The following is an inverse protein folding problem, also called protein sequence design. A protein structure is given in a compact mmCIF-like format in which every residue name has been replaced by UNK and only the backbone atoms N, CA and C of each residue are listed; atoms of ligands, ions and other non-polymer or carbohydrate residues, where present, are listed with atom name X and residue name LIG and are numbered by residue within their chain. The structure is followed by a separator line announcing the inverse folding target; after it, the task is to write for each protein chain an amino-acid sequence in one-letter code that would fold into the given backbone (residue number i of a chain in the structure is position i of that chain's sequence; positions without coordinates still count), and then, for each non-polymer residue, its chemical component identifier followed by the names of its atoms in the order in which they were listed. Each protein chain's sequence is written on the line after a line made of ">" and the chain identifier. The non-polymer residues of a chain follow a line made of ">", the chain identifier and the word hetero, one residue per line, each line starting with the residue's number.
data_IF_072915757648
#
_entry.id   IF_072915757648
#
_cell.length_a   1.000
_cell.length_b   1.000
_cell.length_c   1.000
_cell.angle_alpha   90.00
_cell.angle_beta   90.00
_cell.angle_gamma   90.00
#
_symmetry.space_group_name_H-M   'P 1'
#
loop_
_entity.id
_entity.type
_entity.pdbx_description
1 polymer ?
#
# COMPACT_ATOMS: atom_id res chain seq x y z
N UNK A 1 -53.46 -49.36 17.40
CA UNK A 1 -53.76 -48.01 17.16
C UNK A 1 -53.83 -46.99 17.90
N UNK A 2 -54.18 -47.13 18.95
CA UNK A 2 -53.91 -45.58 19.59
C UNK A 2 -53.12 -45.37 20.39
N UNK A 3 -51.88 -45.98 20.57
CA UNK A 3 -50.41 -45.77 21.46
C UNK A 3 -49.77 -45.15 20.01
N UNK A 4 -49.69 -45.34 19.02
CA UNK A 4 -49.06 -44.36 17.49
C UNK A 4 -49.64 -42.95 17.96
N UNK A 5 -51.01 -42.50 17.86
CA UNK A 5 -51.78 -41.32 17.82
C UNK A 5 -51.43 -40.72 18.83
N UNK A 6 -50.97 -40.89 20.11
CA UNK A 6 -50.06 -40.50 21.47
C UNK A 6 -48.67 -39.59 21.17
N UNK A 7 -47.91 -40.73 20.68
CA UNK A 7 -47.01 -40.09 20.78
C UNK A 7 -46.62 -39.31 19.61
N UNK A 8 -47.64 -39.21 18.37
CA UNK A 8 -47.59 -38.27 17.22
C UNK A 8 -47.90 -37.04 17.31
N UNK A 9 -49.20 -36.81 18.28
CA UNK A 9 -49.50 -35.53 19.54
C UNK A 9 -48.58 -34.93 20.01
N UNK A 10 -47.51 -35.80 20.80
CA UNK A 10 -46.24 -35.54 21.95
C UNK A 10 -45.57 -34.69 20.74
N UNK A 11 -45.23 -35.33 19.86
CA UNK A 11 -44.21 -34.89 18.54
C UNK A 11 -44.68 -33.50 18.13
N UNK A 12 -45.67 -33.47 17.86
CA UNK A 12 -46.40 -32.34 17.20
C UNK A 12 -46.06 -30.86 18.31
N UNK A 13 -46.82 -31.44 19.74
CA UNK A 13 -46.78 -30.62 20.46
C UNK A 13 -45.07 -29.60 21.14
N UNK A 14 -43.64 -30.68 20.88
CA UNK A 14 -42.64 -30.30 21.00
C UNK A 14 -41.93 -29.56 19.75
N UNK A 15 -43.04 -29.23 18.46
CA UNK A 15 -42.66 -28.91 17.61
C UNK A 15 -42.80 -27.14 17.67
N UNK A 16 -43.68 -26.71 18.44
CA UNK A 16 -44.46 -25.39 18.88
C UNK A 16 -43.41 -24.39 20.05
N UNK A 17 -42.85 -25.67 20.85
CA UNK A 17 -42.22 -24.62 21.29
C UNK A 17 -40.67 -24.61 20.95
N UNK A 18 -40.29 -24.11 19.66
CA UNK A 18 -39.22 -23.28 19.24
C UNK A 18 -39.36 -21.93 19.99
N UNK A 19 -38.59 -21.46 21.16
CA UNK A 19 -38.39 -20.26 21.08
C UNK A 19 -38.50 -19.22 20.15
N UNK A 20 -38.99 -18.13 19.34
CA UNK A 20 -38.44 -17.34 19.16
C UNK A 20 -37.75 -16.55 20.05
N UNK A 21 -37.22 -16.50 20.13
CA UNK A 21 -35.87 -15.34 21.48
C UNK A 21 -35.74 -14.32 19.67
N UNK A 22 -36.47 -13.37 19.73
CA UNK A 22 -36.24 -12.60 18.66
C UNK A 22 -35.14 -12.01 19.60
N UNK A 23 -34.36 -11.69 19.14
CA UNK A 23 -33.08 -10.92 19.70
C UNK A 23 -33.45 -9.48 20.19
N UNK A 24 -32.88 -9.65 21.06
CA UNK A 24 -33.81 -8.52 22.05
C UNK A 24 -32.79 -7.24 21.38
N UNK A 25 -33.42 -6.29 20.57
CA UNK A 25 -32.33 -5.68 19.65
C UNK A 25 -32.56 -4.31 20.72
N UNK A 26 -32.16 -4.17 21.79
CA UNK A 26 -32.36 -3.19 22.32
C UNK A 26 -31.44 -1.99 21.97
N UNK A 27 -31.99 -0.89 21.78
CA UNK A 27 -31.92 0.28 21.33
C UNK A 27 -29.79 0.61 21.96
N UNK A 28 -29.15 0.88 20.95
CA UNK A 28 -27.76 0.79 21.11
C UNK A 28 -27.21 2.07 20.74
N UNK A 29 -26.18 2.69 21.48
CA UNK A 29 -25.15 3.62 20.69
C UNK A 29 -23.72 2.96 20.55
N UNK A 30 -23.20 3.43 19.48
CA UNK A 30 -21.81 2.78 18.70
C UNK A 30 -21.19 3.76 18.32
N UNK A 31 -20.05 3.66 17.95
CA UNK A 31 -18.74 4.72 17.52
C UNK A 31 -19.55 4.12 15.45
N UNK A 32 -19.20 5.53 14.67
CA UNK A 32 -19.97 5.12 13.69
C UNK A 32 -18.83 4.65 13.16
N UNK A 33 -19.41 3.70 12.17
CA UNK A 33 -18.38 2.91 11.00
C UNK A 33 -17.63 1.69 11.69
N UNK A 34 -17.86 1.71 13.16
CA UNK A 34 -17.14 0.26 13.74
C UNK A 34 -17.55 -1.12 13.45
N UNK A 35 -19.03 -0.96 13.51
CA UNK A 35 -19.86 -2.57 13.14
C UNK A 35 -18.65 -3.32 12.72
N UNK A 36 -18.07 -3.06 11.88
CA UNK A 36 -17.89 -4.39 10.44
C UNK A 36 -15.83 -4.42 11.32
N UNK A 37 -15.55 -3.42 11.64
CA UNK A 37 -14.32 -3.13 12.00
C UNK A 37 -13.90 -1.90 12.36
N UNK A 38 -13.24 -1.98 13.97
CA UNK A 38 -12.96 -0.69 15.01
C UNK A 38 -11.83 -0.17 14.72
N UNK A 39 -11.29 -0.48 13.56
CA UNK A 39 -10.51 0.56 12.62
C UNK A 39 -10.40 1.60 11.82
N UNK A 40 -10.06 2.64 12.25
CA UNK A 40 -10.44 3.67 11.53
C UNK A 40 -9.24 4.74 10.46
N UNK A 41 -9.05 4.20 9.81
CA UNK A 41 -7.73 4.77 8.65
C UNK A 41 -7.62 6.60 9.43
N UNK A 42 -6.52 7.30 9.22
CA UNK A 42 -6.26 8.73 9.24
C UNK A 42 -4.95 8.78 8.40
N UNK A 43 -5.36 9.33 7.23
CA UNK A 43 -3.64 9.62 6.61
C UNK A 43 -3.60 10.72 6.96
N UNK A 44 -2.80 11.40 7.60
CA UNK A 44 -2.11 12.67 8.08
C UNK A 44 -0.86 13.05 7.18
N UNK A 45 -1.52 14.25 6.48
CA UNK A 45 -0.81 15.10 5.57
C UNK A 45 -0.32 16.67 5.95
N UNK A 46 0.65 17.01 6.59
CA UNK A 46 0.68 18.44 7.43
C UNK A 46 -0.50 18.32 8.72
N UNK A 47 -0.98 19.29 8.72
CA UNK A 47 -1.95 19.19 9.56
C UNK A 47 -3.83 18.64 9.14
N UNK A 48 -3.65 17.63 9.47
CA UNK A 48 -5.39 16.50 8.82
C UNK A 48 -6.07 16.82 10.45
N UNK A 49 -7.46 16.93 9.57
CA UNK A 49 -8.65 16.59 10.84
C UNK A 49 -9.43 15.15 9.97
N UNK A 50 -9.52 14.56 11.18
CA UNK A 50 -10.48 13.36 11.03
C UNK A 50 -11.87 13.72 12.08
N UNK A 51 -13.20 14.22 11.42
CA UNK A 51 -14.17 13.68 11.87
C UNK A 51 -14.39 12.55 12.45
N UNK A 52 -15.02 11.89 13.69
CA UNK A 52 -15.49 10.88 14.55
C UNK A 52 -16.70 11.15 14.42
N UNK A 53 -18.42 10.26 14.71
CA UNK A 53 -19.22 10.63 15.04
C UNK A 53 -20.02 9.16 15.92
N UNK A 54 -20.66 9.42 16.53
CA UNK A 54 -21.62 8.32 17.16
C UNK A 54 -22.98 7.98 16.60
N UNK A 55 -23.28 6.36 16.67
CA UNK A 55 -24.49 6.43 15.73
C UNK A 55 -25.70 5.56 16.57
N UNK A 56 -26.82 5.69 16.64
CA UNK A 56 -27.51 5.16 17.75
C UNK A 56 -28.60 4.40 16.85
N UNK A 57 -28.77 2.87 17.22
CA UNK A 57 -29.53 1.99 16.60
C UNK A 57 -31.16 2.59 15.91
N UNK A 58 -31.62 3.42 16.31
CA UNK A 58 -32.82 4.07 15.66
C UNK A 58 -32.86 5.54 16.06
N UNK A 59 -33.82 6.38 15.81
CA UNK A 59 -33.50 7.90 15.50
C UNK A 59 -34.07 7.96 17.14
N UNK A 60 -33.24 9.37 17.66
CA UNK A 60 -33.39 9.75 19.47
C UNK A 60 -34.64 10.06 19.30
N UNK A 61 -35.84 9.71 20.49
CA UNK A 61 -36.87 11.13 20.66
C UNK A 61 -36.14 12.29 21.17
N UNK A 62 -35.28 12.21 21.92
CA UNK A 62 -34.77 13.31 22.60
C UNK A 62 -33.75 13.63 22.18
N UNK A 63 -32.50 14.43 22.90
CA UNK A 63 -31.45 15.26 22.66
C UNK A 63 -30.78 14.05 23.63
N UNK A 64 -29.83 13.07 23.09
CA UNK A 64 -28.81 12.09 24.29
C UNK A 64 -27.55 12.46 23.97
N UNK A 65 -26.97 12.88 25.19
CA UNK A 65 -26.01 13.59 25.47
C UNK A 65 -24.72 11.86 25.24
N UNK A 66 -23.82 11.91 24.77
CA UNK A 66 -23.18 11.01 24.34
C UNK A 66 -21.19 11.14 24.93
N UNK A 67 -20.84 10.93 25.99
CA UNK A 67 -19.42 10.86 26.52
C UNK A 67 -18.70 10.17 25.87
N UNK A 68 -17.40 10.75 25.52
CA UNK A 68 -16.46 10.60 24.33
C UNK A 68 -15.11 10.82 24.56
N UNK A 69 -14.20 9.92 24.90
CA UNK A 69 -12.92 10.37 25.22
C UNK A 69 -11.68 9.46 24.78
N UNK A 70 -10.41 9.83 24.80
CA UNK A 70 -9.20 9.12 24.57
C UNK A 70 -9.07 8.20 25.28
N UNK A 71 -8.87 6.91 25.22
CA UNK A 71 -8.60 5.60 26.00
C UNK A 71 -7.34 4.87 25.85
N UNK A 72 -6.06 5.65 26.34
CA UNK A 72 -4.83 4.47 25.94
C UNK A 72 -4.53 3.21 26.74
N UNK A 73 -5.12 3.46 27.86
CA UNK A 73 -5.14 1.98 28.09
C UNK A 73 -5.95 1.02 27.29
N UNK A 74 -6.45 1.11 26.24
CA UNK A 74 -7.16 0.01 25.40
C UNK A 74 -5.83 -0.22 24.26
N UNK A 75 -4.98 0.64 24.71
CA UNK A 75 -4.41 0.33 23.23
C UNK A 75 -3.16 -1.48 23.05
N UNK A 76 -2.65 -1.37 24.66
CA UNK A 76 -2.01 -2.47 25.25
C UNK A 76 -3.28 -4.07 24.81
N UNK A 77 -4.25 -4.00 25.00
CA UNK A 77 -5.30 -5.11 24.53
C UNK A 77 -5.37 -5.34 23.10
N UNK A 78 -5.82 -3.94 22.46
CA UNK A 78 -5.39 -3.68 20.77
C UNK A 78 -4.75 -4.52 20.40
N UNK A 79 -3.43 -4.16 20.35
CA UNK A 79 -1.85 -4.55 20.51
C UNK A 79 -2.24 -6.25 20.26
N UNK A 80 -2.19 -6.89 21.45
CA UNK A 80 -2.17 -8.00 21.62
C UNK A 80 -3.39 -8.99 20.90
N UNK A 81 -4.52 -8.17 20.72
CA UNK A 81 -5.54 -9.01 20.20
C UNK A 81 -5.70 -9.00 18.63
N UNK A 82 -4.66 -7.95 18.50
CA UNK A 82 -4.58 -7.66 16.35
C UNK A 82 -3.14 -8.44 16.04
N UNK A 83 -1.81 -8.78 16.81
CA UNK A 83 -0.67 -8.89 16.38
C UNK A 83 -0.29 -7.70 15.90
N UNK A 84 -0.38 -6.25 16.51
CA UNK A 84 0.34 -5.22 16.47
C UNK A 84 1.05 -4.81 17.05
N UNK A 85 2.05 -3.49 16.72
CA UNK A 85 2.78 -2.92 17.74
C UNK A 85 2.45 -1.61 17.33
N UNK A 86 1.39 -1.10 17.78
CA UNK A 86 1.11 0.20 17.62
C UNK A 86 1.13 1.45 19.03
N UNK A 87 2.19 2.10 18.78
CA UNK A 87 2.45 3.16 19.67
C UNK A 87 1.18 4.62 20.03
N UNK A 88 1.05 5.14 20.85
CA UNK A 88 0.49 6.23 20.89
C UNK A 88 1.13 7.21 20.00
N UNK A 89 -0.04 8.10 19.67
CA UNK A 89 0.92 8.98 19.13
C UNK A 89 1.40 10.24 19.88
N UNK A 90 2.57 10.77 19.79
CA UNK A 90 3.57 11.45 20.48
C UNK A 90 2.95 12.92 21.36
N UNK A 91 2.85 12.82 22.50
CA UNK A 91 2.50 13.87 23.00
C UNK A 91 2.44 15.35 22.15
N UNK A 92 1.55 16.16 21.88
CA UNK A 92 1.59 17.52 20.77
C UNK A 92 1.66 17.28 19.42
N UNK A 93 1.40 15.92 18.83
CA UNK A 93 1.20 15.38 17.41
C UNK A 93 0.26 15.29 16.87
N UNK A 94 -1.12 15.63 18.28
CA UNK A 94 -2.43 15.50 18.28
C UNK A 94 -3.02 16.43 19.04
N UNK A 95 -4.70 16.78 18.66
CA UNK A 95 -4.89 17.35 19.16
C UNK A 95 -6.99 15.94 19.56
N UNK A 96 -7.75 16.25 20.55
CA UNK A 96 -8.78 15.98 20.58
C UNK A 96 -9.57 16.98 20.91
N UNK A 97 -10.62 17.76 19.94
CA UNK A 97 -11.74 18.08 20.58
C UNK A 97 -12.36 17.34 21.75
N UNK A 98 -12.76 16.96 22.76
CA UNK A 98 -13.23 16.14 23.50
C UNK A 98 -14.65 16.63 24.27
N UNK A 99 -15.27 15.64 24.48
CA UNK A 99 -16.53 16.28 25.38
C UNK A 99 -17.16 15.42 24.70
N UNK A 100 -18.82 15.78 25.68
CA UNK A 100 -20.28 15.42 25.23
C UNK A 100 -20.45 15.87 24.17
N UNK A 101 -20.87 14.59 22.72
CA UNK A 101 -21.59 14.74 21.99
C UNK A 101 -23.21 14.96 22.12
N UNK A 102 -23.46 15.57 21.19
CA UNK A 102 -25.37 15.10 21.50
C UNK A 102 -25.75 14.41 19.90
N UNK A 103 -26.47 13.58 20.46
CA UNK A 103 -27.55 12.84 19.00
C UNK A 103 -28.79 13.43 19.07
N UNK A 104 -28.50 15.01 18.09
CA UNK A 104 -30.34 15.47 18.42
C UNK A 104 -31.84 14.72 18.34
N UNK A 105 -32.86 15.18 18.76
CA UNK A 105 -33.73 14.61 18.23
C UNK A 105 -34.03 14.31 17.13
N UNK A 106 -34.77 13.41 16.77
CA UNK A 106 -35.28 13.09 15.50
C UNK A 106 -34.08 12.31 14.45
N UNK A 107 -32.76 12.67 15.11
CA UNK A 107 -31.42 11.86 14.69
C UNK A 107 -30.99 10.51 14.97
N UNK A 108 -30.66 10.46 14.42
CA UNK A 108 -29.13 8.90 14.89
C UNK A 108 -28.13 9.11 14.70
N UNK A 109 -27.56 10.17 14.80
CA UNK A 109 -25.72 10.45 14.75
C UNK A 109 -26.08 11.71 15.10
N UNK A 110 -24.70 11.81 15.65
CA UNK A 110 -24.34 12.92 17.28
C UNK A 110 -23.54 13.54 15.96
N UNK A 111 -23.19 15.11 17.20
CA UNK A 111 -22.31 15.90 16.26
C UNK A 111 -20.97 15.51 16.42
N UNK A 112 -20.53 16.33 15.08
CA UNK A 112 -18.61 15.99 15.00
C UNK A 112 -17.41 15.69 16.08
N UNK A 113 -17.18 14.68 16.16
CA UNK A 113 -15.70 14.88 17.30
C UNK A 113 -14.62 14.92 16.86
N UNK A 114 -13.43 16.06 16.61
CA UNK A 114 -12.66 16.41 15.49
C UNK A 114 -11.27 15.47 16.16
N UNK A 115 -10.64 15.00 15.73
CA UNK A 115 -9.06 14.51 15.74
C UNK A 115 -8.44 15.14 14.84
N UNK A 116 -7.79 16.25 15.60
CA UNK A 116 -6.32 16.95 14.29
C UNK A 116 -5.19 15.85 14.88
N UNK A 117 -4.33 15.72 13.94
CA UNK A 117 -2.79 15.59 14.04
C UNK A 117 -1.89 16.04 12.95
N UNK A 118 -0.38 16.47 13.49
CA UNK A 118 0.27 17.03 12.73
C UNK A 118 1.19 15.46 12.11
N UNK A 119 1.47 15.95 10.79
CA UNK A 119 2.40 14.64 10.24
C UNK A 119 3.93 15.26 10.45
N UNK A 120 4.35 16.43 10.69
CA UNK A 120 6.35 16.57 10.96
C UNK A 120 6.13 16.35 12.24
N UNK A 121 5.36 16.08 13.16
CA UNK A 121 5.29 15.41 14.85
C UNK A 121 5.63 14.18 14.90
N UNK A 122 4.92 13.30 13.62
CA UNK A 122 5.31 11.90 13.42
C UNK A 122 6.18 11.12 13.06
N UNK A 123 6.46 10.13 13.52
CA UNK A 123 8.20 9.36 13.41
C UNK A 123 7.89 8.52 12.15
N UNK A 124 8.29 8.27 10.58
CA UNK A 124 8.02 7.51 9.65
C UNK A 124 8.63 6.35 10.56
N UNK A 125 7.73 5.08 9.64
CA UNK A 125 7.97 3.77 9.91
C UNK A 125 6.98 3.54 11.19
N UNK A 126 6.68 4.28 12.19
CA UNK A 126 6.10 4.23 13.31
C UNK A 126 4.55 3.40 13.08
N UNK A 127 3.60 2.79 13.79
CA UNK A 127 2.34 2.62 13.37
C UNK A 127 1.49 3.54 14.50
N UNK A 128 1.04 4.25 14.91
CA UNK A 128 0.38 5.32 15.57
C UNK A 128 -1.32 4.64 15.66
N UNK A 129 -2.08 4.63 16.85
CA UNK A 129 -3.25 4.31 16.69
C UNK A 129 -3.71 5.31 18.51
N UNK A 130 -4.76 5.86 17.98
CA UNK A 130 -5.58 6.61 18.99
C UNK A 130 -6.22 5.82 19.33
N UNK A 131 -6.99 5.29 20.36
CA UNK A 131 -8.02 4.37 20.85
C UNK A 131 -9.16 5.68 21.08
N UNK A 132 -10.36 5.58 21.03
CA UNK A 132 -11.46 7.27 20.75
C UNK A 132 -12.45 5.92 21.72
N UNK A 133 -13.06 6.23 22.57
CA UNK A 133 -13.78 5.32 23.50
C UNK A 133 -15.69 5.78 24.28
N UNK A 134 -16.42 5.59 23.74
CA UNK A 134 -18.04 6.04 24.29
C UNK A 134 -17.35 5.70 26.00
N UNK A 135 -17.64 6.80 26.86
CA UNK A 135 -18.00 6.47 28.28
C UNK A 135 -18.99 6.48 28.74
N UNK A 136 -19.91 7.31 28.54
CA UNK A 136 -21.02 7.55 29.21
C UNK A 136 -22.18 7.62 28.26
N UNK A 137 -23.37 7.55 28.52
CA UNK A 137 -25.06 7.91 27.65
C UNK A 137 -25.84 8.01 29.14
N UNK A 138 -26.57 9.54 28.60
CA UNK A 138 -27.07 10.01 29.45
C UNK A 138 -28.20 10.53 28.51
N UNK A 139 -29.33 11.39 29.67
CA UNK A 139 -30.44 11.51 28.61
C UNK A 139 -31.06 10.43 27.84
N UNK A 140 -30.65 9.04 28.13
CA UNK A 140 -31.54 7.84 27.76
C UNK A 140 -31.09 6.80 28.16
N UNK A 141 -32.24 5.55 27.67
CA UNK A 141 -32.05 4.33 28.40
C UNK A 141 -30.81 3.55 27.18
N UNK A 142 -30.56 4.39 26.42
CA UNK A 142 -29.78 3.61 25.01
C UNK A 142 -28.53 2.99 25.52
N UNK A 143 -28.06 1.64 25.59
CA UNK A 143 -26.89 1.00 26.01
C UNK A 143 -26.00 0.82 24.83
N UNK A 144 -24.76 1.23 25.48
CA UNK A 144 -23.40 1.27 24.66
C UNK A 144 -23.36 0.16 23.91
N UNK A 145 -23.30 -0.27 22.89
CA UNK A 145 -22.72 -1.42 22.16
C UNK A 145 -21.38 -1.92 22.19
N UNK A 146 -21.10 -2.93 23.13
CA UNK A 146 -19.35 -3.08 23.49
C UNK A 146 -18.62 -3.51 22.46
N UNK A 147 -19.00 -4.00 21.23
CA UNK A 147 -17.91 -4.63 20.10
C UNK A 147 -17.95 -3.64 19.23
N UNK A 148 -18.57 -2.50 19.52
CA UNK A 148 -18.11 -1.01 18.52
C UNK A 148 -18.34 0.09 19.62
N UNK A 149 -17.72 0.41 20.91
CA UNK A 149 -17.69 1.05 21.65
C UNK A 149 -16.64 1.88 21.47
N UNK A 150 -15.90 1.32 20.97
CA UNK A 150 -14.34 2.36 20.47
C UNK A 150 -14.01 2.29 19.13
N UNK A 151 -13.15 3.36 18.53
CA UNK A 151 -13.00 3.35 17.53
C UNK A 151 -11.29 3.49 17.29
N UNK A 152 -10.67 2.74 16.98
CA UNK A 152 -9.19 2.50 17.17
C UNK A 152 -8.97 3.53 15.84
N UNK A 153 -8.67 4.89 16.06
CA UNK A 153 -7.82 5.85 14.83
C UNK A 153 -6.51 5.75 14.56
N UNK A 154 -6.47 4.61 13.20
CA UNK A 154 -4.77 4.21 13.08
C UNK A 154 -4.54 5.54 11.84
N UNK A 155 -3.21 6.43 12.73
CA UNK A 155 -2.66 7.63 12.32
C UNK A 155 -1.55 7.27 11.76
N UNK A 156 -1.94 7.45 9.87
CA UNK A 156 -0.38 6.78 8.99
C UNK A 156 -0.17 8.51 8.32
N UNK A 157 0.94 8.50 8.40
CA UNK A 157 1.84 9.89 8.37
C UNK A 157 2.05 9.31 6.44
N UNK A 158 1.81 10.44 5.24
CA UNK A 158 1.67 10.48 3.81
C UNK A 158 3.21 10.69 3.87
N UNK A 159 4.20 10.13 3.04
CA UNK A 159 5.29 10.12 2.80
C UNK A 159 5.30 10.88 1.93
N UNK A 160 5.66 12.12 1.46
CA UNK A 160 5.79 12.49 0.16
C UNK A 160 6.77 12.55 -0.26
N UNK A 161 7.61 11.73 -1.77
CA UNK A 161 8.40 11.69 -2.04
C UNK A 161 8.99 12.50 -3.31
N UNK A 162 9.89 13.32 -3.25
CA UNK A 162 10.45 14.03 -4.29
C UNK A 162 10.91 13.10 -5.75
N UNK A 163 10.40 13.08 -6.42
CA UNK A 163 10.94 12.36 -7.89
C UNK A 163 11.55 12.96 -8.81
N UNK A 164 12.79 13.02 -9.69
CA UNK A 164 13.34 13.79 -10.64
C UNK A 164 12.64 13.61 -11.72
N UNK A 165 12.26 14.88 -12.27
CA UNK A 165 11.73 14.74 -13.76
C UNK A 165 12.81 14.94 -14.69
N UNK A 166 13.09 13.69 -15.41
CA UNK A 166 14.15 13.74 -16.22
C UNK A 166 13.27 13.78 -17.97
N UNK A 167 13.44 15.02 -18.24
CA UNK A 167 12.75 15.75 -19.49
C UNK A 167 14.08 16.25 -20.42
N UNK A 168 13.39 15.96 -21.44
CA UNK A 168 14.84 15.73 -22.55
C UNK A 168 16.19 15.92 -23.19
N UNK A 169 16.55 14.83 -22.54
CA UNK A 169 17.93 14.07 -22.35
C UNK A 169 18.64 14.57 -20.60
N UNK A 170 18.06 14.31 -19.98
CA UNK A 170 18.36 15.02 -18.16
C UNK A 170 18.35 13.28 -18.18
N UNK A 171 19.90 13.46 -17.49
CA UNK A 171 20.22 12.12 -16.94
C UNK A 171 20.92 12.47 -15.28
N UNK A 172 20.86 11.37 -14.55
CA UNK A 172 21.92 11.24 -13.71
C UNK A 172 23.25 10.52 -13.75
N UNK A 173 24.35 11.35 -13.51
CA UNK A 173 25.51 11.04 -13.78
C UNK A 173 25.45 10.33 -12.13
N UNK A 174 26.42 9.21 -12.05
CA UNK A 174 27.17 8.36 -10.78
C UNK A 174 28.64 8.53 -11.47
N UNK A 175 29.82 9.65 -10.93
CA UNK A 175 30.78 9.74 -11.24
C UNK A 175 32.10 8.31 -10.54
N UNK A 176 31.63 7.97 -9.58
CA UNK A 176 32.35 7.10 -8.77
C UNK A 176 31.56 5.42 -9.73
N UNK A 177 30.89 5.18 -10.74
CA UNK A 177 30.83 4.33 -11.65
C UNK A 177 31.70 4.23 -13.04
N UNK A 178 32.22 5.28 -13.46
CA UNK A 178 32.77 6.11 -14.17
C UNK A 178 34.03 5.47 -14.06
N UNK A 179 34.77 5.64 -13.08
CA UNK A 179 36.43 5.22 -12.38
C UNK A 179 36.62 3.86 -13.13
N UNK A 180 37.17 3.69 -14.51
CA UNK A 180 37.78 2.37 -14.95
C UNK A 180 38.45 1.17 -14.39
N UNK A 181 38.90 1.92 -13.05
CA UNK A 181 39.99 1.43 -12.31
C UNK A 181 39.65 0.55 -10.85
N UNK A 182 38.35 1.91 -10.52
CA UNK A 182 38.32 1.36 -9.32
C UNK A 182 36.85 1.45 -9.13
N UNK A 183 36.61 1.27 -10.23
CA UNK A 183 34.68 1.01 -9.95
C UNK A 183 34.14 0.42 -9.27
N UNK A 184 33.42 0.45 -8.07
CA UNK A 184 32.86 -0.65 -7.29
C UNK A 184 31.88 -1.54 -8.06
N UNK A 185 31.41 -1.28 -9.32
CA UNK A 185 30.41 -1.88 -10.04
C UNK A 185 31.43 -2.57 -11.52
N UNK A 186 32.44 -2.55 -11.41
CA UNK A 186 33.06 -3.41 -12.79
C UNK A 186 32.89 -4.74 -13.02
N UNK A 187 32.98 -5.53 -12.23
CA UNK A 187 32.59 -6.91 -12.14
C UNK A 187 31.40 -7.45 -11.05
N UNK A 188 30.22 -7.36 -10.98
CA UNK A 188 29.16 -7.83 -10.70
C UNK A 188 28.87 -8.80 -11.24
N UNK A 189 29.39 -10.16 -9.86
CA UNK A 189 28.55 -11.37 -10.01
C UNK A 189 27.12 -11.39 -9.59
N UNK A 190 26.95 -11.05 -9.15
CA UNK A 190 25.22 -10.19 -8.90
C UNK A 190 25.00 -9.22 -8.29
N UNK A 191 24.09 -8.82 -8.77
CA UNK A 191 23.31 -7.82 -8.95
C UNK A 191 21.40 -7.20 -8.19
N UNK A 192 21.10 -6.41 -7.23
CA UNK A 192 20.12 -5.93 -7.74
C UNK A 192 20.24 -4.73 -8.31
N UNK A 193 18.91 -4.33 -9.16
CA UNK A 193 18.89 -2.94 -9.92
C UNK A 193 17.19 -2.55 -9.06
N UNK A 194 16.58 -1.77 -8.96
CA UNK A 194 15.41 -1.58 -8.42
C UNK A 194 15.37 -0.16 -8.67
N UNK A 195 14.09 0.63 -9.24
CA UNK A 195 13.66 1.64 -9.92
C UNK A 195 12.13 1.85 -9.93
N UNK A 196 11.60 3.13 -9.56
CA UNK A 196 10.25 3.60 -9.09
C UNK A 196 10.21 4.12 -10.66
N UNK A 197 9.53 4.64 -11.51
CA UNK A 197 9.44 4.98 -12.76
C UNK A 197 7.62 5.57 -13.08
N UNK A 198 7.84 6.67 -13.73
CA UNK A 198 6.59 6.98 -14.04
C UNK A 198 6.64 7.86 -15.48
N UNK A 199 6.19 6.78 -16.23
CA UNK A 199 6.33 7.41 -18.09
C UNK A 199 5.51 8.52 -18.38
N UNK A 200 6.19 9.69 -18.40
CA UNK A 200 4.74 10.32 -18.44
C UNK A 200 4.15 10.47 -20.20
N UNK A 201 5.23 10.43 -21.06
CA UNK A 201 4.69 10.16 -22.61
C UNK A 201 6.30 8.95 -23.32
N UNK A 202 5.53 8.49 -24.34
CA UNK A 202 6.47 7.83 -24.92
C UNK A 202 6.80 8.92 -26.15
N UNK A 203 8.35 8.42 -26.67
CA UNK A 203 8.04 9.67 -28.14
C UNK A 203 7.62 8.92 -29.43
N UNK A 204 6.32 9.85 -29.94
CA UNK A 204 5.79 9.76 -31.01
C UNK A 204 6.41 9.68 -32.27
N UNK A 205 7.00 8.62 -32.83
CA UNK A 205 7.85 8.81 -34.53
C UNK A 205 8.02 7.38 -35.03
N UNK A 206 8.78 7.64 -35.83
CA UNK A 206 9.06 5.98 -36.58
C UNK A 206 10.12 5.24 -35.54
N UNK A 207 9.22 4.05 -35.05
CA UNK A 207 10.14 3.17 -34.38
C UNK A 207 11.17 3.01 -34.78
N UNK A 208 11.96 3.21 -35.53
CA UNK A 208 13.20 3.38 -36.52
C UNK A 208 14.09 4.36 -36.24
N UNK A 209 13.76 5.58 -35.28
CA UNK A 209 14.56 6.44 -35.20
C UNK A 209 15.44 6.41 -33.65
N UNK A 210 16.28 6.90 -33.86
CA UNK A 210 16.57 7.42 -32.11
C UNK A 210 15.56 8.11 -31.52
N UNK A 211 14.77 8.79 -31.61
CA UNK A 211 13.71 9.05 -31.06
C UNK A 211 12.76 8.17 -30.31
N UNK A 212 12.56 7.08 -30.88
CA UNK A 212 11.86 5.66 -30.53
C UNK A 212 12.43 5.26 -29.18
N UNK A 213 13.74 5.92 -28.50
CA UNK A 213 14.31 4.95 -27.09
C UNK A 213 14.17 6.30 -25.92
N UNK A 214 13.65 5.77 -24.91
CA UNK A 214 13.62 6.49 -23.67
C UNK A 214 14.46 5.50 -22.89
N UNK A 215 15.79 5.46 -22.58
CA UNK A 215 16.80 5.12 -21.45
C UNK A 215 16.55 5.16 -20.50
N UNK A 216 16.39 4.30 -18.93
CA UNK A 216 15.72 3.92 -17.96
C UNK A 216 17.04 4.31 -17.05
N UNK A 217 18.19 2.84 -17.07
CA UNK A 217 20.02 3.16 -16.77
C UNK A 217 20.06 2.00 -17.48
N UNK A 218 21.55 2.36 -17.27
CA UNK A 218 22.83 1.31 -17.54
C UNK A 218 23.70 1.53 -18.55
N UNK A 219 24.69 0.45 -19.06
CA UNK A 219 25.13 0.93 -20.14
C UNK A 219 25.31 0.23 -21.13
N UNK A 220 25.19 1.05 -22.23
CA UNK A 220 25.21 0.87 -23.70
C UNK A 220 25.69 -0.57 -24.48
N UNK A 221 25.67 -1.33 -24.63
CA UNK A 221 25.86 -3.29 -25.12
C UNK A 221 26.66 -3.53 -24.07
N UNK A 222 26.36 -3.45 -22.47
CA UNK A 222 26.66 -4.01 -21.68
C UNK A 222 25.30 -4.71 -20.63
N UNK A 223 24.73 -3.49 -20.15
CA UNK A 223 23.68 -3.75 -19.56
C UNK A 223 23.14 -2.52 -19.67
N UNK A 224 21.92 -2.74 -20.06
CA UNK A 224 21.12 -1.45 -19.82
C UNK A 224 19.46 -1.67 -20.09
N UNK A 225 18.30 -1.09 -19.33
CA UNK A 225 17.36 -0.83 -19.69
C UNK A 225 16.68 0.50 -20.44
N UNK A 226 15.69 -0.13 -21.41
CA UNK A 226 15.49 0.85 -22.12
C UNK A 226 13.71 0.70 -22.31
N UNK A 227 13.26 1.68 -22.91
CA UNK A 227 11.65 1.69 -23.25
C UNK A 227 11.92 1.94 -25.16
N UNK A 228 11.61 1.06 -25.77
CA UNK A 228 11.62 0.99 -27.51
C UNK A 228 13.14 0.82 -27.42
N UNK A 229 13.47 1.03 -28.97
CA UNK A 229 14.95 0.93 -29.69
C UNK A 229 14.67 1.26 -31.17
N UNK A 230 15.71 1.83 -31.74
CA UNK A 230 15.62 2.28 -32.63
C UNK A 230 15.52 1.14 -34.29
N UNK A 231 15.48 -0.09 -33.52
CA UNK A 231 16.00 -1.27 -34.41
C UNK A 231 14.28 -1.34 -34.94
N UNK A 232 13.51 -1.03 -34.57
CA UNK A 232 11.74 -0.79 -35.24
C UNK A 232 10.91 -1.97 -33.63
N UNK A 233 11.41 -1.68 -32.30
CA UNK A 233 10.46 -2.00 -31.49
C UNK A 233 9.59 -1.05 -31.04
N UNK A 234 8.16 -1.27 -30.66
CA UNK A 234 7.58 -0.50 -30.00
C UNK A 234 8.03 0.12 -29.01
N UNK A 235 7.68 1.87 -28.75
CA UNK A 235 8.39 2.75 -27.76
C UNK A 235 7.52 2.55 -26.21
N UNK A 236 6.94 1.78 -26.13
CA UNK A 236 6.35 1.41 -24.83
C UNK A 236 6.60 0.07 -24.49
N UNK A 237 7.70 -0.68 -24.90
CA UNK A 237 8.00 -2.28 -24.50
C UNK A 237 9.17 -1.70 -24.23
N UNK A 238 9.21 -2.81 -23.11
CA UNK A 238 10.92 -2.97 -21.91
C UNK A 238 11.57 -3.62 -23.05
N UNK A 239 12.85 -3.27 -23.13
CA UNK A 239 14.27 -4.04 -23.64
C UNK A 239 14.87 -4.04 -22.67
N UNK A 240 15.75 -4.92 -22.48
CA UNK A 240 17.39 -5.14 -22.20
C UNK A 240 18.35 -5.49 -22.66
N UNK A 241 19.55 -4.92 -22.54
CA UNK A 241 20.85 -5.73 -23.53
C UNK A 241 21.76 -6.03 -22.22
N UNK A 242 22.20 -7.30 -22.21
CA UNK A 242 22.84 -8.00 -21.34
C UNK A 242 24.38 -8.54 -21.70
N UNK A 243 24.81 -7.69 -22.98
CA UNK A 243 26.30 -7.80 -23.54
C UNK A 243 27.04 -9.08 -22.57
N UNK A 244 27.37 -8.22 -21.26
CA UNK A 244 28.33 -8.94 -20.77
C UNK A 244 27.87 -10.29 -20.08
N UNK A 245 26.80 -10.96 -20.27
CA UNK A 245 26.18 -11.46 -19.03
C UNK A 245 26.01 -12.60 -20.04
N UNK A 246 25.16 -12.61 -21.66
CA UNK A 246 24.88 -12.87 -22.74
C UNK A 246 23.44 -14.16 -22.26
N UNK A 247 23.67 -14.93 -23.14
CA UNK A 247 22.70 -15.86 -22.85
C UNK A 247 23.04 -17.24 -22.90
N UNK A 248 22.24 -18.17 -22.44
CA UNK A 248 22.54 -19.66 -22.32
C UNK A 248 22.02 -20.06 -23.71
N UNK A 249 20.85 -19.75 -23.89
CA UNK A 249 20.17 -20.32 -25.60
C UNK A 249 20.53 -19.85 -26.89
N UNK A 250 21.33 -18.81 -26.85
CA UNK A 250 22.49 -18.17 -27.89
C UNK A 250 23.93 -17.98 -27.48
N UNK A 251 24.69 -18.94 -27.67
CA UNK A 251 25.97 -18.61 -27.06
C UNK A 251 27.31 -18.29 -28.14
N UNK A 252 26.32 -18.35 -29.23
CA UNK A 252 27.59 -17.49 -30.35
C UNK A 252 27.02 -16.21 -30.61
N UNK A 253 25.99 -15.24 -29.77
CA UNK A 253 26.32 -14.06 -29.62
C UNK A 253 26.63 -13.51 -28.56
N UNK A 254 28.24 -12.97 -28.69
CA UNK A 254 29.33 -12.88 -27.56
C UNK A 254 28.63 -11.58 -26.80
N UNK A 255 28.37 -10.85 -27.13
CA UNK A 255 28.25 -9.11 -26.52
C UNK A 255 27.22 -8.35 -26.63
N UNK A 256 26.32 -8.46 -27.28
CA UNK A 256 24.68 -8.22 -28.05
C UNK A 256 23.72 -9.28 -27.61
N UNK A 257 23.10 -9.34 -26.76
CA UNK A 257 21.72 -10.24 -26.84
C UNK A 257 20.69 -9.31 -26.24
N UNK A 258 19.38 -9.00 -26.82
CA UNK A 258 18.62 -7.89 -26.51
C UNK A 258 17.44 -8.42 -26.40
N UNK A 259 16.87 -8.43 -25.10
CA UNK A 259 15.88 -9.18 -24.73
C UNK A 259 14.44 -8.14 -24.66
N UNK A 260 13.48 -8.33 -24.90
CA UNK A 260 12.01 -7.88 -25.17
C UNK A 260 10.74 -8.27 -23.93
N UNK A 261 10.50 -7.88 -23.19
CA UNK A 261 8.71 -8.02 -22.48
C UNK A 261 8.10 -7.26 -23.21
N UNK A 262 7.31 -8.73 -23.55
CA UNK A 262 6.42 -8.91 -24.81
C UNK A 262 4.71 -7.94 -23.80
N UNK A 263 5.29 -7.04 -22.90
CA UNK A 263 4.27 -6.42 -22.63
C UNK A 263 3.99 -5.20 -22.78
N UNK A 264 3.09 -4.35 -23.12
CA UNK A 264 3.56 -2.91 -23.23
C UNK A 264 2.91 -2.09 -21.95
N UNK A 265 3.90 -1.01 -21.76
CA UNK A 265 3.81 -0.58 -20.33
C UNK A 265 3.04 1.40 -20.62
N UNK A 266 1.75 1.59 -19.36
CA UNK A 266 1.28 2.39 -19.42
C UNK A 266 2.05 3.85 -19.79
N UNK A 267 1.24 5.24 -19.96
CA UNK A 267 1.65 6.74 -19.07
C UNK A 267 1.06 6.99 -18.17
N UNK A 268 1.44 7.11 -17.18
CA UNK A 268 0.85 8.02 -16.25
C UNK A 268 0.65 7.25 -14.85
N UNK A 269 1.01 6.43 -14.52
CA UNK A 269 1.54 4.67 -13.81
C UNK A 269 2.28 4.99 -13.11
N UNK A 270 3.36 5.27 -11.78
CA UNK A 270 4.10 4.66 -11.42
C UNK A 270 4.31 2.89 -11.41
N UNK A 271 5.61 2.55 -11.75
CA UNK A 271 6.00 1.37 -12.49
C UNK A 271 7.22 1.18 -11.53
N UNK A 272 7.30 0.01 -10.76
CA UNK A 272 8.55 -0.29 -9.94
C UNK A 272 8.76 -1.72 -10.60
N UNK A 273 10.02 -1.61 -10.80
CA UNK A 273 10.64 -2.39 -11.90
C UNK A 273 12.32 -3.02 -10.90
N UNK A 274 12.13 -4.39 -10.40
CA UNK A 274 13.71 -4.84 -9.89
C UNK A 274 14.14 -5.94 -11.16
N UNK A 275 15.84 -5.42 -10.98
CA UNK A 275 16.17 -6.77 -12.08
C UNK A 275 17.16 -7.29 -11.42
N UNK A 276 16.91 -8.54 -11.05
CA UNK A 276 18.05 -9.15 -10.02
C UNK A 276 18.98 -10.06 -11.03
N UNK A 277 20.22 -10.35 -10.92
CA UNK A 277 20.91 -11.08 -11.88
C UNK A 277 21.94 -12.30 -10.76
N UNK A 278 21.56 -13.28 -10.27
CA UNK A 278 22.05 -14.39 -9.10
C UNK A 278 23.53 -14.98 -9.68
N UNK A 279 24.25 -14.54 -10.91
CA UNK A 279 25.57 -15.08 -11.48
C UNK A 279 25.04 -16.36 -12.59
N UNK A 280 23.29 -16.77 -12.55
CA UNK A 280 23.24 -17.62 -13.82
C UNK A 280 21.77 -16.96 -14.30
N UNK A 281 20.73 -16.80 -13.98
CA UNK A 281 19.80 -16.34 -13.95
C UNK A 281 19.53 -14.63 -13.47
N UNK A 282 19.18 -13.73 -14.75
CA UNK A 282 18.35 -12.44 -15.12
C UNK A 282 16.83 -12.49 -14.72
N UNK A 283 16.24 -12.03 -13.65
CA UNK A 283 14.84 -12.30 -13.93
C UNK A 283 14.31 -10.80 -13.33
N UNK A 284 13.15 -10.25 -13.84
CA UNK A 284 12.54 -8.84 -14.39
C UNK A 284 11.81 -8.83 -13.79
N UNK A 285 11.02 -7.80 -12.76
CA UNK A 285 10.14 -7.48 -11.68
C UNK A 285 9.37 -6.52 -11.70
N UNK A 286 7.98 -6.42 -11.77
CA UNK A 286 7.29 -5.62 -12.42
C UNK A 286 6.47 -5.50 -10.91
N UNK A 287 6.54 -4.45 -10.12
CA UNK A 287 5.66 -4.37 -8.88
C UNK A 287 5.02 -5.60 -7.75
N UNK A 288 6.42 -6.51 -8.39
CA UNK A 288 6.81 -7.60 -7.58
C UNK A 288 6.55 -8.56 -8.07
N UNK A 289 6.02 -8.76 -9.06
CA UNK A 289 5.35 -9.99 -10.27
C UNK A 289 6.74 -10.07 -11.02
N UNK A 290 7.08 -11.35 -10.87
CA UNK A 290 8.17 -11.96 -12.28
C UNK A 290 7.64 -11.79 -13.75
N UNK A 291 7.81 -10.85 -14.22
CA UNK A 291 7.06 -10.35 -16.08
C UNK A 291 8.36 -10.81 -16.85
N UNK A 292 9.65 -11.50 -16.96
CA UNK A 292 10.48 -11.82 -17.58
C UNK A 292 11.85 -12.75 -17.01
N UNK A 293 12.21 -13.27 -17.09
CA UNK A 293 13.16 -14.68 -17.22
C UNK A 293 14.58 -14.75 -18.17
N UNK A 294 15.69 -14.96 -18.00
CA UNK A 294 16.39 -15.15 -19.00
C UNK A 294 17.60 -15.72 -18.37
N UNK A 295 18.14 -17.26 -18.91
CA UNK A 295 19.15 -17.86 -18.53
C UNK A 295 20.46 -17.44 -19.13
N UNK A 296 21.49 -16.56 -18.28
CA UNK A 296 22.63 -16.15 -18.90
C UNK A 296 23.97 -17.24 -19.17
N UNK A 297 25.10 -16.96 -19.76
CA UNK A 297 26.30 -17.65 -19.31
C UNK A 297 26.69 -18.29 -18.27
N UNK A 298 26.92 -19.12 -17.96
CA UNK A 298 27.53 -19.10 -16.79
C UNK A 298 28.81 -18.44 -16.01
N UNK A 299 28.34 -18.13 -15.25
CA UNK A 299 30.09 -17.06 -14.28
C UNK A 299 30.11 -15.91 -15.35
N UNK A 300 28.91 -15.11 -16.00
CA UNK A 300 29.10 -13.87 -16.36
C UNK A 300 29.16 -13.08 -15.17
N UNK A 301 30.13 -11.53 -15.68
CA UNK A 301 29.65 -10.38 -14.42
C UNK A 301 28.92 -9.50 -15.75
N UNK A 302 28.21 -8.48 -14.53
CA UNK A 302 27.81 -7.01 -14.79
C UNK A 302 28.87 -6.03 -14.79
N UNK A 303 29.13 -5.22 -16.16
CA UNK A 303 30.00 -4.56 -15.60
C UNK A 303 29.20 -2.84 -15.96
N UNK A 304 29.12 -2.01 -15.30
CA UNK A 304 28.14 -0.86 -14.82
C UNK A 304 29.06 0.24 -14.91
N UNK A 305 30.79 -0.07 -15.10
CA UNK A 305 31.35 1.08 -15.08
C UNK A 305 31.84 1.46 -16.84
N UNK A 306 31.26 0.50 -17.79
CA UNK A 306 31.99 0.90 -19.20
C UNK A 306 30.85 1.80 -19.75
N UNK A 307 32.21 2.87 -19.80
CA UNK A 307 31.21 3.40 -21.24
C UNK A 307 31.44 2.83 -23.03
N UNK A 308 29.76 3.45 -23.56
CA UNK A 308 30.23 3.08 -25.03
C UNK A 308 31.15 4.34 -25.75
N UNK A 309 31.89 3.63 -26.45
CA UNK A 309 32.96 4.42 -27.30
C UNK A 309 33.65 5.97 -26.33
N UNK A 310 34.17 5.52 -25.60
CA UNK A 310 35.31 5.86 -24.80
C UNK A 310 34.29 7.39 -24.27
N UNK A 311 33.06 7.40 -23.96
CA UNK A 311 32.31 8.59 -22.97
C UNK A 311 31.94 7.60 -21.72
N UNK A 312 32.62 8.52 -20.55
CA UNK A 312 32.19 8.62 -19.15
C UNK A 312 30.28 8.96 -19.16
N UNK A 313 29.73 7.80 -18.08
CA UNK A 313 28.71 8.55 -17.75
C UNK A 313 28.74 9.75 -16.77
#
# INVERSE_FOLDING_TARGET
>A
MKKYTLLSLLALLLCVSGCKTEPDYSDAVYMTGTLTSSNVKFLVEGQSTLGLTVTSTDKAEADVTVGVQVAPQLLESFNASTGRNCQMPPEGSYSFEAGDVIIPAGSNQSTQIKVTADADKLQEGVSYCLPVSITSVSNSDLKVMESSRTAYVMLTKVIEIKAAYLARRGYFNIPSFGDQEKSPVKALGQMTLEMKVLPVSFPVGSERSANGISSLCGCEENFLFRFGDGAGNPVNKLQFVKGSIGSASHPDKKDHYESWVEKEFPTGHWLHFAAVYDGQYLRLYLDGEQIHFVETKNGGTINLSMAYDGHTW
#
